data_IF_239761716634
#
_entry.id   IF_239761716634
#
_cell.length_a   1.000
_cell.length_b   1.000
_cell.length_c   1.000
_cell.angle_alpha   90.00
_cell.angle_beta   90.00
_cell.angle_gamma   90.00
#
_symmetry.space_group_name_H-M   'P 1'
#
loop_
_entity.id
_entity.type
_entity.pdbx_description
1 polymer ?
#
# COMPACT_ATOMS: atom_id res chain seq x y z
N UNK A 1 -7.46 -12.03 16.77
CA UNK A 1 -5.66 -10.98 16.60
C UNK A 1 -6.18 -9.64 17.25
N UNK A 2 -5.47 -9.24 17.98
CA UNK A 2 -5.46 -7.79 17.98
C UNK A 2 -4.81 -7.15 17.00
N UNK A 3 -4.36 -6.27 16.25
CA UNK A 3 -4.10 -5.23 15.06
C UNK A 3 -3.91 -3.66 15.37
N UNK A 4 -2.85 -3.46 15.78
CA UNK A 4 -2.43 -2.13 15.63
C UNK A 4 -1.21 -1.49 15.10
N UNK A 5 -1.57 -0.11 14.48
CA UNK A 5 -1.00 0.44 13.66
C UNK A 5 -0.03 1.04 14.33
N UNK A 6 1.75 0.90 13.83
CA UNK A 6 2.75 1.84 14.26
C UNK A 6 3.41 2.57 13.82
N UNK A 7 3.06 2.31 12.45
CA UNK A 7 3.88 3.03 11.63
C UNK A 7 2.40 3.55 10.11
N UNK A 8 1.89 4.72 9.81
CA UNK A 8 1.51 5.20 8.73
C UNK A 8 0.84 6.49 8.77
N UNK A 9 2.33 6.53 7.22
CA UNK A 9 2.75 7.99 6.95
C UNK A 9 3.32 8.12 5.86
N UNK A 10 3.69 9.64 5.23
CA UNK A 10 4.19 9.65 4.34
C UNK A 10 5.61 10.13 4.76
N UNK A 11 6.63 9.48 4.60
CA UNK A 11 7.99 9.70 5.01
C UNK A 11 8.58 10.89 4.12
N UNK A 12 8.98 12.36 4.23
CA UNK A 12 9.52 12.59 3.39
C UNK A 12 11.06 12.79 3.98
N UNK A 13 12.42 12.81 3.02
CA UNK A 13 13.96 13.14 3.79
C UNK A 13 13.83 14.66 3.57
N UNK A 14 13.97 14.65 5.16
CA UNK A 14 14.04 16.25 5.76
C UNK A 14 15.27 16.97 4.55
N UNK A 15 16.20 16.15 4.45
CA UNK A 15 17.57 16.52 4.72
C UNK A 15 18.28 15.63 4.28
N UNK A 16 19.44 15.98 3.40
CA UNK A 16 20.20 14.88 2.61
C UNK A 16 21.10 14.13 3.73
N UNK A 17 21.40 14.93 4.74
CA UNK A 17 22.52 14.36 5.90
C UNK A 17 21.53 13.72 6.94
N UNK A 18 20.07 13.67 6.63
CA UNK A 18 19.40 12.87 7.31
C UNK A 18 18.36 12.41 6.94
N UNK A 19 18.78 10.80 7.08
CA UNK A 19 17.82 9.96 6.05
C UNK A 19 17.31 8.82 7.07
N UNK A 20 17.00 9.37 7.89
CA UNK A 20 16.09 8.91 9.05
C UNK A 20 14.18 9.60 9.50
N UNK A 21 13.88 9.61 8.40
CA UNK A 21 12.54 10.25 8.74
C UNK A 21 11.64 9.03 9.64
N UNK A 22 11.71 7.75 10.23
CA UNK A 22 10.53 7.21 10.70
C UNK A 22 10.88 7.09 12.13
N UNK A 23 10.08 7.92 12.55
CA UNK A 23 10.09 7.50 13.82
C UNK A 23 10.37 6.15 14.99
N UNK A 24 11.11 5.79 15.69
CA UNK A 24 11.56 4.70 17.00
C UNK A 24 9.37 4.67 17.68
N UNK A 25 9.53 3.04 17.52
CA UNK A 25 8.64 2.91 18.40
C UNK A 25 8.41 1.86 19.65
N UNK A 26 8.39 2.05 20.93
CA UNK A 26 8.30 1.68 21.85
C UNK A 26 6.83 0.54 22.17
N UNK A 27 6.92 -0.40 21.52
CA UNK A 27 6.03 -1.30 21.27
C UNK A 27 5.88 -2.26 22.74
N UNK A 28 4.65 -2.14 23.50
CA UNK A 28 4.14 -3.10 24.77
C UNK A 28 3.23 -4.25 23.88
N UNK A 29 3.00 -5.27 24.45
CA UNK A 29 2.80 -6.51 23.76
C UNK A 29 1.70 -7.00 24.56
N UNK A 30 0.00 -7.45 24.51
CA UNK A 30 -0.73 -7.58 25.27
C UNK A 30 -0.49 -9.03 26.04
N UNK A 31 -0.51 -8.63 27.08
CA UNK A 31 -0.46 -10.11 27.98
C UNK A 31 -0.69 -11.39 27.70
N UNK A 32 -1.92 -11.33 26.83
CA UNK A 32 -2.62 -12.54 26.30
C UNK A 32 -2.34 -12.82 24.77
N UNK A 33 -1.21 -12.28 24.19
CA UNK A 33 -0.51 -12.62 23.28
C UNK A 33 0.32 -14.07 23.12
N UNK A 34 -0.03 -14.97 22.15
CA UNK A 34 0.46 -16.16 22.04
C UNK A 34 1.67 -15.87 20.87
N UNK A 35 0.82 -14.94 19.78
CA UNK A 35 2.52 -14.97 18.73
C UNK A 35 2.46 -13.56 18.34
N UNK A 36 3.43 -12.93 18.04
CA UNK A 36 3.06 -11.40 17.19
C UNK A 36 4.26 -11.48 16.10
N UNK A 37 3.53 -10.64 15.09
CA UNK A 37 4.16 -10.21 13.69
C UNK A 37 4.05 -8.62 13.51
N UNK A 38 5.19 -8.45 13.05
CA UNK A 38 5.33 -7.37 12.07
C UNK A 38 4.82 -7.00 10.69
N UNK A 39 3.60 -6.69 10.06
CA UNK A 39 3.24 -6.54 9.01
C UNK A 39 3.79 -5.31 8.37
N UNK A 40 4.33 -5.30 7.70
CA UNK A 40 5.08 -3.98 7.04
C UNK A 40 4.80 -3.68 5.56
N UNK A 41 3.99 -2.74 4.89
CA UNK A 41 4.41 -1.89 3.79
C UNK A 41 4.95 -1.14 3.78
N UNK A 42 5.51 -1.08 2.60
CA UNK A 42 6.66 0.13 2.33
C UNK A 42 6.70 0.55 0.77
N UNK A 43 6.61 1.79 0.50
CA UNK A 43 6.64 1.87 -1.30
C UNK A 43 7.37 2.91 -1.33
N UNK A 44 8.17 3.54 -2.02
CA UNK A 44 8.96 4.57 -2.65
C UNK A 44 8.62 5.22 -3.34
N UNK A 45 8.22 6.41 -3.59
CA UNK A 45 7.58 7.59 -4.87
C UNK A 45 9.02 8.91 -4.90
N UNK A 46 8.48 9.37 -5.57
CA UNK A 46 9.57 10.05 -6.71
C UNK A 46 10.68 9.73 -7.07
N UNK A 47 10.99 10.43 -8.33
CA UNK A 47 12.13 10.34 -8.88
C UNK A 47 12.96 11.88 -9.97
N UNK A 48 13.97 11.59 -9.36
CA UNK A 48 14.68 12.43 -10.81
C UNK A 48 15.34 12.10 -11.43
N UNK A 49 15.84 12.60 -12.87
CA UNK A 49 16.59 12.18 -13.64
C UNK A 49 18.05 12.80 -13.51
N UNK A 50 18.63 12.45 -13.67
CA UNK A 50 19.97 12.98 -14.16
C UNK A 50 20.34 13.76 -15.17
N UNK A 51 20.96 14.81 -15.52
CA UNK A 51 21.61 15.83 -16.72
C UNK A 51 21.83 14.42 -17.52
N UNK A 52 21.04 14.21 -18.90
CA UNK A 52 21.68 13.45 -19.95
C UNK A 52 21.04 12.38 -19.61
N UNK A 53 20.16 11.78 -18.85
CA UNK A 53 19.71 10.44 -18.96
C UNK A 53 20.94 9.63 -17.74
N UNK A 54 21.87 10.30 -17.54
CA UNK A 54 22.84 9.56 -16.99
C UNK A 54 22.63 8.94 -15.45
N UNK A 55 21.33 9.59 -15.18
CA UNK A 55 21.44 8.74 -13.51
C UNK A 55 19.63 8.48 -13.79
N UNK A 56 19.09 7.73 -14.10
CA UNK A 56 17.53 7.67 -14.06
C UNK A 56 17.07 6.38 -12.78
N UNK A 57 17.60 5.90 -12.13
CA UNK A 57 16.68 5.63 -11.07
C UNK A 57 17.52 5.28 -10.12
N UNK A 58 18.90 5.69 -9.86
CA UNK A 58 19.97 5.13 -8.66
C UNK A 58 19.26 6.38 -7.66
N UNK A 59 18.78 7.37 -7.79
CA UNK A 59 18.85 8.45 -6.26
C UNK A 59 17.54 8.96 -6.16
N UNK A 60 16.56 8.05 -6.31
CA UNK A 60 14.96 8.15 -6.87
C UNK A 60 14.23 7.04 -5.40
N UNK A 61 13.67 7.39 -3.95
CA UNK A 61 12.73 6.56 -3.18
C UNK A 61 12.16 5.95 -4.34
N UNK A 62 11.07 6.05 -5.50
CA UNK A 62 10.89 5.03 -6.17
C UNK A 62 11.21 4.20 -7.60
N UNK A 63 12.33 4.61 -7.61
CA UNK A 63 13.79 3.42 -8.95
C UNK A 63 15.06 3.12 -7.73
N UNK A 64 14.60 3.53 -6.76
CA UNK A 64 15.86 3.34 -5.70
C UNK A 64 15.67 1.67 -5.31
N UNK A 65 17.03 0.49 -5.67
CA UNK A 65 16.95 -0.48 -4.91
C UNK A 65 17.73 -0.26 -3.69
N UNK A 66 16.84 -0.69 -2.76
CA UNK A 66 17.24 -0.73 -0.94
C UNK A 66 17.10 -1.74 -0.23
N UNK A 67 17.59 -1.77 0.81
CA UNK A 67 18.01 -3.12 1.74
C UNK A 67 17.92 -2.26 3.15
N UNK A 68 16.71 -2.13 3.70
CA UNK A 68 16.15 -1.29 5.37
C UNK A 68 16.22 -2.73 6.04
N UNK A 69 16.83 -2.22 7.15
CA UNK A 69 16.81 -2.80 8.41
C UNK A 69 15.74 -3.15 9.20
N UNK A 70 15.32 -3.89 9.76
CA UNK A 70 14.23 -3.64 10.68
C UNK A 70 15.42 -4.06 12.57
N UNK A 71 15.32 -2.90 13.15
CA UNK A 71 16.05 -3.17 14.27
C UNK A 71 14.86 -3.53 15.43
N UNK A 72 15.52 -4.74 16.07
CA UNK A 72 14.50 -4.58 17.64
C UNK A 72 15.49 -4.47 18.68
N UNK A 73 15.14 -4.17 19.85
CA UNK A 73 16.01 -3.64 20.94
C UNK A 73 17.37 -3.64 20.23
N UNK A 74 17.85 -2.37 19.50
CA UNK A 74 18.90 -2.17 19.02
C UNK A 74 19.80 -3.16 17.95
N UNK A 75 19.15 -4.30 18.09
CA UNK A 75 20.13 -5.36 17.02
C UNK A 75 18.94 -5.47 15.96
N UNK A 76 19.68 -5.20 15.22
CA UNK A 76 19.57 -5.39 13.55
C UNK A 76 18.59 -7.34 13.28
N UNK A 77 17.38 -7.29 13.64
CA UNK A 77 17.09 -8.73 13.07
C UNK A 77 16.75 -8.99 11.67
N UNK A 78 15.94 -8.01 11.45
CA UNK A 78 15.21 -8.66 9.47
C UNK A 78 15.60 -7.34 8.65
N UNK A 79 16.19 -7.84 7.30
CA UNK A 79 16.08 -7.21 6.05
C UNK A 79 14.70 -7.00 5.61
N UNK A 80 14.49 -5.86 4.73
CA UNK A 80 13.39 -5.32 4.33
C UNK A 80 14.05 -5.10 2.41
N UNK A 81 14.31 -5.77 1.68
CA UNK A 81 14.66 -5.66 0.27
C UNK A 81 13.67 -5.26 -0.51
N UNK A 82 13.75 -3.71 -0.39
CA UNK A 82 12.66 -3.12 -0.95
C UNK A 82 12.76 -2.93 -2.71
N UNK A 83 12.22 -3.79 -2.95
CA UNK A 83 12.25 -3.76 -4.47
C UNK A 83 11.45 -4.92 -5.25
N UNK A 84 11.06 -4.49 -6.82
CA UNK A 84 10.10 -5.36 -7.16
C UNK A 84 10.51 -5.13 -8.98
N UNK A 85 10.36 -6.32 -9.23
CA UNK A 85 10.60 -6.58 -10.97
C UNK A 85 9.17 -6.41 -11.41
N UNK A 86 8.95 -5.82 -12.40
CA UNK A 86 7.65 -4.82 -12.56
C UNK A 86 7.37 -5.19 -13.96
N UNK A 87 8.62 -6.19 -14.57
CA UNK A 87 8.14 -6.37 -16.39
C UNK A 87 8.42 -8.16 -15.98
N UNK A 88 7.82 -8.94 -16.20
CA UNK A 88 6.36 -9.24 -16.61
C UNK A 88 5.94 -8.27 -15.24
N UNK A 89 4.68 -7.82 -15.64
CA UNK A 89 3.52 -7.02 -14.65
C UNK A 89 3.09 -8.29 -13.48
N UNK A 90 3.50 -8.32 -12.05
CA UNK A 90 2.54 -9.30 -11.38
C UNK A 90 1.30 -9.54 -10.98
N UNK A 91 0.66 -8.55 -11.51
CA UNK A 91 -0.35 -8.58 -11.68
C UNK A 91 -1.73 -8.86 -12.80
N UNK A 92 -0.34 -9.39 -13.96
CA UNK A 92 -0.86 -9.49 -15.20
C UNK A 92 -0.95 -8.31 -16.30
N UNK A 93 -1.15 -6.58 -15.88
CA UNK A 93 -1.84 -5.99 -16.43
C UNK A 93 -0.51 -5.54 -17.69
N UNK A 94 -1.32 -5.33 -18.71
CA UNK A 94 -0.74 -4.57 -20.15
C UNK A 94 -0.14 -3.48 -19.68
N UNK A 95 1.37 -3.92 -19.92
CA UNK A 95 2.12 -2.49 -19.93
C UNK A 95 1.26 -1.01 -20.91
N UNK A 96 2.29 -0.14 -20.45
CA UNK A 96 1.86 1.18 -20.69
C UNK A 96 3.19 1.81 -20.97
N UNK A 97 3.14 3.08 -21.76
CA UNK A 97 4.55 4.22 -22.04
C UNK A 97 4.69 4.43 -20.79
N UNK A 98 6.15 5.28 -21.18
CA UNK A 98 6.86 5.90 -20.14
C UNK A 98 7.25 4.69 -19.02
N UNK A 99 7.13 5.08 -17.93
CA UNK A 99 8.48 4.16 -17.08
C UNK A 99 7.34 3.15 -16.30
N UNK A 100 6.06 2.91 -17.01
CA UNK A 100 5.45 1.00 -16.51
C UNK A 100 6.26 0.05 -16.54
N UNK A 101 7.15 -0.59 -17.32
CA UNK A 101 7.85 -1.68 -17.86
C UNK A 101 9.11 -1.70 -16.50
N UNK A 102 9.51 -0.64 -15.74
CA UNK A 102 10.99 -0.16 -14.16
C UNK A 102 10.14 -1.16 -13.26
N UNK A 103 11.48 -1.62 -12.99
CA UNK A 103 11.50 -2.29 -11.59
C UNK A 103 11.14 -0.88 -10.61
N UNK A 104 10.55 -1.41 -9.08
CA UNK A 104 10.18 -0.60 -8.13
C UNK A 104 10.58 -0.74 -6.82
N UNK A 105 10.82 0.54 -5.92
CA UNK A 105 10.38 0.54 -4.82
C UNK A 105 9.31 -0.67 -4.25
N UNK A 106 9.23 -1.56 -3.91
CA UNK A 106 7.99 -1.85 -3.11
C UNK A 106 6.62 -2.10 -3.69
N UNK A 107 6.16 -2.03 -5.09
CA UNK A 107 4.81 -1.80 -5.91
C UNK A 107 5.22 -1.73 -7.01
N UNK A 108 4.45 -2.37 -7.83
CA UNK A 108 4.44 -1.63 -9.59
C UNK A 108 2.90 -1.73 -10.23
N UNK A 109 2.83 -0.30 -10.94
CA UNK A 109 1.58 0.03 -11.44
C UNK A 109 0.69 -0.76 -11.70
N UNK A 110 -0.66 -1.02 -11.19
CA UNK A 110 -1.77 -1.84 -11.06
C UNK A 110 -1.90 -3.11 -10.44
N UNK A 111 -0.56 -3.25 -9.33
CA UNK A 111 -0.19 -4.37 -8.37
C UNK A 111 -0.39 -3.80 -6.86
N UNK A 112 -0.94 -4.87 -6.34
CA UNK A 112 -0.90 -4.51 -5.10
C UNK A 112 0.46 -4.83 -4.42
N UNK A 113 0.91 -3.61 -3.33
CA UNK A 113 2.25 -3.50 -2.95
C UNK A 113 2.28 -4.34 -2.13
N UNK A 114 3.61 -4.63 -2.17
CA UNK A 114 4.84 -6.07 -1.09
C UNK A 114 4.03 -5.61 0.08
N UNK A 115 3.67 -6.56 1.32
CA UNK A 115 3.82 -6.74 2.27
C UNK A 115 4.93 -7.75 2.74
N UNK A 116 5.68 -7.49 3.67
CA UNK A 116 6.66 -8.39 4.80
C UNK A 116 5.94 -8.34 5.90
N UNK A 117 6.56 -9.90 6.14
CA UNK A 117 6.04 -10.29 7.07
C UNK A 117 6.78 -10.86 8.37
N UNK A 118 7.15 -10.28 9.40
CA UNK A 118 8.50 -10.62 10.13
C UNK A 118 7.74 -10.99 11.75
N UNK A 119 8.07 -11.98 12.05
CA UNK A 119 8.22 -12.48 13.63
C UNK A 119 8.63 -11.75 14.68
N UNK A 120 7.89 -11.38 15.39
CA UNK A 120 7.82 -10.87 16.86
C UNK A 120 7.74 -11.64 18.06
N UNK A 121 7.23 -12.98 17.97
CA UNK A 121 6.80 -13.59 18.76
C UNK A 121 7.44 -14.00 20.11
N UNK A 122 9.33 -14.39 19.64
CA UNK A 122 10.39 -14.34 20.93
C UNK A 122 10.01 -12.83 22.10
N UNK A 123 9.78 -11.54 21.30
CA UNK A 123 9.44 -10.67 22.47
C UNK A 123 8.34 -10.40 23.35
N UNK A 124 7.35 -11.72 22.76
CA UNK A 124 6.32 -11.72 24.09
C UNK A 124 7.02 -12.24 25.58
N UNK A 125 7.78 -12.79 25.64
CA UNK A 125 8.64 -12.93 26.78
C UNK A 125 8.62 -11.80 27.67
N UNK A 126 9.26 -10.57 27.08
CA UNK A 126 9.57 -9.54 27.76
C UNK A 126 8.39 -8.66 27.84
N UNK A 127 7.78 -8.86 27.19
CA UNK A 127 6.10 -8.13 27.02
C UNK A 127 6.22 -6.71 26.35
N UNK A 128 7.51 -6.88 25.77
CA UNK A 128 8.27 -5.19 25.00
C UNK A 128 8.82 -5.27 23.89
N UNK A 129 8.91 -4.73 22.93
CA UNK A 129 10.04 -4.32 21.87
C UNK A 129 10.08 -2.58 21.36
N UNK A 130 11.45 -2.10 21.66
CA UNK A 130 11.86 -1.10 20.59
C UNK A 130 12.03 -1.55 19.27
N UNK A 131 11.06 -0.86 18.58
CA UNK A 131 11.17 -1.30 16.97
C UNK A 131 11.64 -0.02 16.50
N UNK A 132 12.60 -0.49 15.64
CA UNK A 132 13.35 0.86 14.41
C UNK A 132 13.89 0.41 13.28
N UNK A 133 12.97 1.36 12.02
CA UNK A 133 13.30 1.12 10.90
C UNK A 133 14.80 1.99 10.54
N UNK A 134 15.47 1.33 10.23
CA UNK A 134 16.69 1.41 9.77
C UNK A 134 16.56 1.47 8.12
N UNK A 135 17.21 2.89 7.80
CA UNK A 135 17.09 3.27 6.82
C UNK A 135 17.86 2.48 5.77
N UNK A 136 18.44 2.15 4.72
CA UNK A 136 19.20 1.88 3.93
C UNK A 136 20.38 2.99 4.06
N UNK A 137 21.41 2.55 4.51
CA UNK A 137 22.88 2.88 4.97
C UNK A 137 23.49 3.65 3.62
N UNK A 138 23.43 2.76 2.80
CA UNK A 138 23.75 2.96 1.22
C UNK A 138 22.99 4.31 0.25
N UNK A 139 22.23 4.31 1.02
CA UNK A 139 21.30 5.27 0.07
C UNK A 139 21.87 6.94 0.13
N UNK A 140 22.27 7.11 -0.91
CA UNK A 140 22.31 8.46 -1.64
C UNK A 140 21.48 8.86 -2.25
N UNK A 141 21.30 10.10 -2.22
CA UNK A 141 20.09 11.21 -3.37
C UNK A 141 21.02 12.22 -3.79
N UNK A 142 21.31 12.13 -4.88
CA UNK A 142 22.62 13.50 -4.94
C UNK A 142 21.69 14.50 -6.09
N UNK A 143 20.05 13.94 -6.05
CA UNK A 143 19.26 15.04 -6.72
C UNK A 143 18.67 15.31 -5.53
N UNK A 144 18.85 15.22 -4.37
CA UNK A 144 17.87 15.96 -3.30
C UNK A 144 17.93 17.18 -3.10
N UNK A 145 17.09 18.16 -3.06
CA UNK A 145 17.51 19.75 -2.95
C UNK A 145 18.27 19.85 -1.78
N UNK A 146 18.67 19.87 -0.68
CA UNK A 146 19.56 20.40 0.59
C UNK A 146 21.07 19.29 -0.01
N UNK A 147 21.20 18.44 -1.12
CA UNK A 147 22.37 17.97 -1.21
C UNK A 147 23.63 19.34 -1.94
N UNK A 148 25.03 18.86 -1.78
CA UNK A 148 25.96 19.97 -1.59
C UNK A 148 26.04 20.59 -2.98
N UNK A 149 25.69 20.00 -4.16
CA UNK A 149 25.93 19.98 -5.33
C UNK A 149 24.77 20.91 -6.21
N UNK A 150 23.64 21.04 -5.05
CA UNK A 150 22.56 21.58 -5.76
C UNK A 150 22.50 23.12 -5.28
N UNK A 151 22.18 23.85 -6.03
CA UNK A 151 22.02 25.27 -5.87
C UNK A 151 20.92 25.82 -5.17
N UNK A 152 21.04 26.68 -4.02
CA UNK A 152 19.24 27.04 -3.72
C UNK A 152 17.96 26.03 -3.59
N UNK A 153 18.02 24.63 -3.61
CA UNK A 153 16.93 23.98 -3.60
C UNK A 153 16.72 23.85 -5.31
N UNK A 154 17.23 24.38 -6.37
CA UNK A 154 16.90 24.65 -7.47
C UNK A 154 17.44 23.89 -8.59
N UNK A 155 18.19 23.68 -8.56
CA UNK A 155 19.46 22.98 -9.69
C UNK A 155 20.10 21.92 -9.01
N UNK A 156 20.66 20.89 -9.39
CA UNK A 156 21.60 19.98 -9.45
C UNK A 156 22.64 19.62 -10.22
N UNK A 157 23.98 19.81 -9.88
CA UNK A 157 25.09 19.62 -11.28
C UNK A 157 25.00 18.59 -11.88
N UNK A 158 23.97 17.64 -11.27
CA UNK A 158 23.81 16.43 -12.25
C UNK A 158 22.56 15.43 -12.28
N UNK A 159 21.83 16.58 -12.06
CA UNK A 159 20.10 16.71 -11.68
C UNK A 159 19.37 17.40 -12.60
N UNK A 160 18.36 17.30 -13.73
CA UNK A 160 17.65 18.38 -14.54
C UNK A 160 16.80 19.33 -13.45
N UNK A 161 16.10 18.38 -12.28
CA UNK A 161 15.55 18.96 -11.09
C UNK A 161 15.83 18.29 -9.93
N UNK A 162 15.65 19.23 -8.60
CA UNK A 162 15.59 18.40 -7.40
C UNK A 162 14.44 17.77 -7.40
N UNK A 163 14.47 16.64 -6.27
CA UNK A 163 13.48 16.04 -6.50
C UNK A 163 13.29 15.40 -4.78
N UNK A 164 12.29 15.34 -4.41
CA UNK A 164 12.16 15.06 -2.83
C UNK A 164 11.39 13.49 -2.49
N UNK A 165 12.49 12.72 -2.47
CA UNK A 165 12.12 11.16 -2.46
C UNK A 165 11.19 10.97 -1.14
N UNK A 166 10.21 10.30 -0.88
CA UNK A 166 9.26 9.66 0.02
C UNK A 166 9.06 8.37 -0.02
N UNK A 167 9.03 7.75 1.44
CA UNK A 167 8.46 6.42 1.80
C UNK A 167 6.76 6.37 1.96
N UNK A 168 5.90 5.57 1.32
CA UNK A 168 4.53 5.62 2.06
C UNK A 168 5.13 4.02 3.13
N UNK A 169 4.91 4.51 4.23
CA UNK A 169 4.80 3.19 5.34
C UNK A 169 3.84 2.58 6.27
N UNK A 170 3.43 1.92 5.94
CA UNK A 170 2.41 1.15 6.61
C UNK A 170 2.48 -0.34 7.57
N UNK A 171 2.91 0.18 9.24
CA UNK A 171 3.16 -0.44 10.43
C UNK A 171 2.17 -0.95 10.56
N UNK A 172 2.30 -2.37 10.83
CA UNK A 172 1.29 -2.75 11.80
C UNK A 172 1.45 -4.22 12.82
N UNK A 173 1.14 -4.25 13.84
CA UNK A 173 1.84 -5.37 14.73
C UNK A 173 0.64 -6.18 15.16
N UNK A 174 0.07 -7.50 14.69
CA UNK A 174 -0.56 -7.79 14.33
C UNK A 174 -0.20 -9.51 16.22
N UNK A 175 -1.04 -9.07 16.80
CA UNK A 175 -0.89 -9.85 18.20
C UNK A 175 -2.17 -11.26 18.22
N UNK A 176 -1.22 -12.42 18.29
CA UNK A 176 -2.32 -13.75 17.80
C UNK A 176 -2.94 -14.57 19.39
N UNK A 177 -3.56 -14.51 20.05
CA UNK A 177 -4.39 -15.49 20.70
C UNK A 177 -5.50 -16.77 20.71
N UNK A 178 -5.09 -17.93 21.13
CA UNK A 178 -6.02 -18.95 21.32
C UNK A 178 -7.40 -18.67 21.73
N UNK A 179 -7.09 -17.81 23.08
CA UNK A 179 -7.82 -17.26 23.63
C UNK A 179 -9.14 -16.22 22.89
N UNK A 180 -10.53 -16.68 23.15
CA UNK A 180 -11.85 -16.01 22.38
C UNK A 180 -11.58 -14.92 23.69
N UNK A 181 -11.33 -13.72 23.43
CA UNK A 181 -11.48 -12.73 24.26
C UNK A 181 -13.29 -12.20 23.78
N UNK A 182 -13.89 -12.98 24.85
CA UNK A 182 -15.48 -12.30 24.89
C UNK A 182 -15.57 -10.59 24.86
N UNK A 183 -14.92 -10.09 24.52
CA UNK A 183 -15.41 -8.56 24.71
C UNK A 183 -16.39 -8.36 25.62
N UNK A 184 -16.09 -7.96 26.58
CA UNK A 184 -17.29 -7.90 27.57
C UNK A 184 -18.08 -6.29 27.73
N UNK A 185 -17.16 -5.63 26.78
CA UNK A 185 -17.69 -4.28 26.22
C UNK A 185 -17.39 -4.27 24.55
N UNK A 186 -19.09 -4.19 24.32
CA UNK A 186 -19.04 -4.05 22.72
C UNK A 186 -18.57 -2.88 22.52
N UNK A 187 -17.44 -2.67 21.68
CA UNK A 187 -17.16 -1.73 21.11
C UNK A 187 -18.27 -1.08 21.13
N UNK A 188 -18.30 0.31 21.41
CA UNK A 188 -18.73 1.73 20.85
C UNK A 188 -18.86 1.62 19.34
N UNK A 189 -19.99 0.85 18.40
CA UNK A 189 -19.71 1.10 17.05
C UNK A 189 -19.25 2.33 16.71
N UNK A 190 -17.90 2.41 16.11
CA UNK A 190 -17.59 3.37 15.49
C UNK A 190 -18.57 3.68 14.25
N UNK A 191 -19.21 4.49 14.32
CA UNK A 191 -20.04 4.58 12.79
C UNK A 191 -19.36 4.33 11.92
N UNK A 192 -19.12 3.25 11.68
CA UNK A 192 -18.88 2.94 10.09
C UNK A 192 -19.37 3.75 8.85
N UNK A 193 -18.57 4.52 8.44
CA UNK A 193 -18.99 5.45 7.41
C UNK A 193 -19.67 4.43 5.87
N UNK A 194 -20.69 4.42 6.36
CA UNK A 194 -22.08 3.58 5.26
C UNK A 194 -21.56 4.61 4.26
N UNK A 195 -21.40 4.08 2.91
CA UNK A 195 -22.23 4.17 2.10
C UNK A 195 -23.55 3.17 1.36
N UNK A 196 -24.21 4.07 0.51
CA UNK A 196 -24.88 2.89 -0.62
C UNK A 196 -24.58 2.78 -1.93
N UNK A 197 -25.16 1.91 -2.83
CA UNK A 197 -24.97 1.21 -3.70
C UNK A 197 -26.36 0.96 -4.53
N UNK A 198 -26.73 1.04 -5.28
CA UNK A 198 -28.00 1.05 -6.24
C UNK A 198 -27.01 0.21 -7.55
N UNK A 199 -27.56 -0.47 -7.99
CA UNK A 199 -27.99 -1.31 -9.30
C UNK A 199 -29.16 -1.87 -9.77
N UNK A 200 -29.21 -1.36 -10.92
CA UNK A 200 -30.55 -1.09 -12.29
C UNK A 200 -30.56 -0.93 -13.68
N UNK A 201 -30.42 -1.88 -14.73
CA UNK A 201 -31.67 -2.81 -13.82
C UNK A 201 -30.79 -3.96 -13.00
N UNK A 202 -31.89 -4.96 -12.53
CA UNK A 202 -31.60 -5.94 -12.01
C UNK A 202 -33.23 -6.93 -11.86
N UNK A 203 -32.91 -8.19 -12.75
CA UNK A 203 -32.23 -8.67 -13.79
C UNK A 203 -31.62 -7.50 -15.07
N UNK A 204 -30.58 -7.53 -15.58
CA UNK A 204 -29.97 -6.85 -16.19
C UNK A 204 -29.63 -7.82 -17.83
N UNK A 205 -30.07 -6.96 -19.12
CA UNK A 205 -29.63 -7.65 -20.23
C UNK A 205 -28.22 -7.10 -21.04
N UNK A 206 -28.22 -6.33 -21.43
CA UNK A 206 -27.01 -5.38 -21.93
C UNK A 206 -26.36 -4.46 -21.23
N UNK A 207 -27.03 -3.98 -20.33
CA UNK A 207 -26.28 -2.52 -19.32
C UNK A 207 -26.75 -2.59 -18.08
N UNK A 208 -25.57 -2.59 -17.17
CA UNK A 208 -25.92 -1.90 -15.89
C UNK A 208 -25.52 -0.77 -15.56
N UNK A 209 -26.63 0.09 -14.49
CA UNK A 209 -26.14 1.45 -13.95
C UNK A 209 -25.68 1.17 -12.90
N UNK A 210 -24.80 1.32 -12.26
CA UNK A 210 -24.56 1.50 -10.67
C UNK A 210 -24.11 3.09 -10.37
N UNK A 211 -25.07 3.18 -9.06
CA UNK A 211 -24.45 4.99 -8.47
C UNK A 211 -24.34 4.45 -6.84
N UNK A 212 -23.74 5.35 -6.36
CA UNK A 212 -23.16 5.03 -5.21
C UNK A 212 -23.08 7.17 -4.78
N UNK A 213 -23.76 6.80 -3.30
CA UNK A 213 -23.44 8.26 -2.41
C UNK A 213 -22.20 8.32 -1.84
N UNK A 214 -21.03 7.84 -2.43
CA UNK A 214 -19.88 7.49 -1.69
C UNK A 214 -19.01 8.87 -1.86
N UNK A 215 -18.79 9.79 -0.99
CA UNK A 215 -18.43 11.27 -1.33
C UNK A 215 -17.29 11.44 -1.14
N UNK A 216 -16.13 10.04 -0.99
CA UNK A 216 -14.33 10.62 -0.84
C UNK A 216 -13.77 10.24 -2.50
N UNK A 217 -14.67 10.54 -3.46
CA UNK A 217 -14.17 10.04 -4.72
C UNK A 217 -14.26 8.89 -5.21
N UNK A 218 -13.43 7.92 -5.60
CA UNK A 218 -13.53 6.95 -6.66
C UNK A 218 -13.91 5.79 -5.84
N UNK A 219 -15.15 5.13 -6.36
CA UNK A 219 -15.13 3.77 -5.62
C UNK A 219 -14.49 2.49 -6.70
N UNK A 220 -13.98 1.58 -6.33
CA UNK A 220 -13.59 0.29 -6.98
C UNK A 220 -14.70 -0.72 -7.13
N UNK A 221 -14.86 -1.33 -8.29
CA UNK A 221 -15.68 -2.39 -8.46
C UNK A 221 -15.35 -3.87 -8.71
N UNK A 222 -15.42 -4.91 -8.27
CA UNK A 222 -15.43 -6.20 -8.61
C UNK A 222 -16.94 -6.75 -9.00
N UNK A 223 -16.50 -7.76 -10.10
CA UNK A 223 -17.62 -8.33 -10.90
C UNK A 223 -17.07 -9.94 -10.19
N UNK A 224 -17.59 -10.64 -9.88
CA UNK A 224 -17.36 -11.87 -9.64
C UNK A 224 -18.75 -13.07 -10.05
N UNK A 225 -17.83 -14.21 -10.70
CA UNK A 225 -19.13 -15.14 -10.72
C UNK A 225 -19.75 -16.07 -9.58
N UNK A 226 -20.46 -16.94 -9.66
CA UNK A 226 -20.84 -17.88 -8.78
C UNK A 226 -19.55 -18.81 -8.13
N UNK A 227 -18.24 -18.81 -9.02
CA UNK A 227 -17.02 -19.63 -8.53
C UNK A 227 -16.13 -18.45 -7.75
N UNK A 228 -16.52 -17.40 -7.94
CA UNK A 228 -15.80 -16.15 -7.47
C UNK A 228 -14.61 -16.04 -8.48
N UNK A 229 -14.77 -16.37 -9.51
CA UNK A 229 -13.78 -15.79 -10.40
C UNK A 229 -14.33 -14.36 -10.81
N UNK A 230 -13.10 -13.55 -11.04
CA UNK A 230 -13.33 -12.08 -11.41
C UNK A 230 -13.94 -11.88 -12.64
N UNK A 231 -14.64 -10.99 -13.80
CA UNK A 231 -14.94 -11.30 -14.68
C UNK A 231 -14.90 -9.77 -15.12
N UNK A 232 -14.79 -8.71 -14.39
CA UNK A 232 -14.75 -7.17 -14.92
C UNK A 232 -14.01 -6.76 -13.47
N UNK A 233 -13.47 -5.60 -13.85
CA UNK A 233 -12.95 -4.47 -12.59
C UNK A 233 -12.66 -3.22 -12.91
N UNK A 234 -13.35 -2.00 -12.49
CA UNK A 234 -13.49 -0.76 -13.01
C UNK A 234 -12.97 0.01 -11.87
N UNK A 235 -13.17 1.64 -12.24
CA UNK A 235 -13.59 2.99 -10.86
C UNK A 235 -14.32 3.67 -11.35
N UNK A 236 -15.57 3.88 -10.39
CA UNK A 236 -16.25 5.03 -10.93
C UNK A 236 -16.49 5.94 -9.57
N UNK A 237 -17.04 7.36 -10.06
CA UNK A 237 -17.48 8.19 -9.40
C UNK A 237 -19.24 8.47 -9.19
N UNK A 238 -19.81 8.74 -8.35
CA UNK A 238 -21.30 8.75 -8.27
C UNK A 238 -22.13 7.71 -9.10
N UNK A 239 -21.77 7.99 -10.30
CA UNK A 239 -22.87 6.99 -11.63
C UNK A 239 -21.91 6.26 -12.77
N UNK A 240 -22.18 5.33 -13.16
CA UNK A 240 -21.34 4.85 -14.53
C UNK A 240 -22.29 3.93 -14.71
N UNK A 241 -22.54 3.64 -16.00
CA UNK A 241 -23.48 2.64 -17.06
C UNK A 241 -21.80 1.53 -17.56
N UNK A 242 -22.57 0.24 -17.33
CA UNK A 242 -21.48 -0.61 -17.59
C UNK A 242 -22.14 -1.64 -18.41
N UNK A 243 -21.28 -1.84 -19.35
CA UNK A 243 -21.82 -2.65 -20.37
C UNK A 243 -21.48 -3.95 -20.22
N UNK A 244 -22.64 -4.80 -20.12
CA UNK A 244 -22.70 -6.01 -19.63
C UNK A 244 -23.11 -7.45 -20.36
N UNK A 245 -23.12 -6.83 -21.91
CA UNK A 245 -23.71 -8.11 -23.17
C UNK A 245 -22.81 -9.09 -23.15
N UNK A 246 -21.80 -9.12 -22.99
CA UNK A 246 -20.88 -10.20 -22.96
C UNK A 246 -20.68 -11.10 -21.56
N UNK A 247 -21.44 -10.53 -20.85
CA UNK A 247 -21.47 -11.70 -19.59
C UNK A 247 -22.55 -12.90 -19.84
N UNK A 248 -22.59 -14.36 -20.12
CA UNK A 248 -22.87 -15.10 -19.77
C UNK A 248 -24.09 -15.20 -18.94
N UNK A 249 -25.47 -15.30 -19.16
CA UNK A 249 -26.41 -15.71 -18.21
C UNK A 249 -26.39 -16.18 -17.18
N UNK A 250 -26.57 -15.83 -15.67
CA UNK A 250 -26.47 -16.27 -14.50
C UNK A 250 -26.48 -15.11 -13.11
N UNK A 251 -25.77 -15.69 -12.36
CA UNK A 251 -25.80 -14.80 -10.99
C UNK A 251 -24.41 -14.22 -10.57
N UNK A 252 -24.20 -13.12 -10.16
CA UNK A 252 -22.96 -12.55 -10.34
C UNK A 252 -22.75 -11.89 -9.03
N UNK A 253 -21.86 -11.56 -8.59
CA UNK A 253 -21.77 -10.65 -7.28
C UNK A 253 -21.18 -9.23 -7.73
N UNK A 254 -21.76 -8.04 -7.17
CA UNK A 254 -20.77 -6.73 -7.59
C UNK A 254 -20.38 -6.22 -6.00
N UNK A 255 -18.97 -6.48 -5.84
CA UNK A 255 -18.65 -5.75 -4.60
C UNK A 255 -17.66 -4.58 -4.89
N UNK A 256 -18.80 -3.55 -4.49
CA UNK A 256 -18.10 -2.06 -4.41
C UNK A 256 -17.24 -1.81 -2.97
N UNK A 257 -15.91 -1.17 -3.69
CA UNK A 257 -14.50 -0.92 -2.46
C UNK A 257 -14.83 0.67 -2.40
N UNK A 258 -15.10 1.20 -1.37
CA UNK A 258 -14.85 2.46 -0.98
C UNK A 258 -14.05 2.88 0.47
N UNK A 259 -14.75 3.13 1.82
CA UNK A 259 -14.17 3.38 2.70
C UNK A 259 -14.63 2.21 3.40
N UNK A 260 -15.43 0.91 2.81
CA UNK A 260 -15.90 -0.21 3.41
C UNK A 260 -16.06 -1.06 2.02
N UNK A 261 -16.47 -2.30 1.83
CA UNK A 261 -17.03 -3.19 0.86
C UNK A 261 -18.53 -3.18 1.11
N UNK A 262 -19.14 -2.58 -0.25
CA UNK A 262 -20.64 -3.20 -0.11
C UNK A 262 -21.01 -4.26 -1.82
N UNK A 263 -21.16 -5.38 -1.34
CA UNK A 263 -21.68 -5.98 -1.71
C UNK A 263 -23.42 -6.69 -2.57
N UNK A 264 -23.48 -6.21 -3.92
CA UNK A 264 -24.98 -6.48 -4.15
C UNK A 264 -24.84 -7.48 -5.82
N UNK A 265 -26.16 -8.14 -5.14
CA UNK A 265 -26.42 -9.73 -6.21
C UNK A 265 -27.10 -9.06 -7.67
N UNK A 266 -26.31 -9.41 -8.36
CA UNK A 266 -26.63 -8.87 -10.25
C UNK A 266 -27.05 -10.34 -10.82
N UNK A 267 -28.31 -10.19 -11.50
CA UNK A 267 -28.91 -11.10 -11.87
C UNK A 267 -29.27 -11.16 -14.04
N UNK A 268 -27.77 -11.59 -14.47
CA UNK A 268 -27.87 -11.44 -15.95
C UNK A 268 -28.94 -12.50 -16.50
N UNK A 269 -29.38 -12.16 -17.65
CA UNK A 269 -30.71 -12.78 -18.61
C UNK A 269 -30.09 -12.63 -19.94
#
# INVERSE_FOLDING_TARGET
>A
ANVEEIWYDIFSFGDYANQQPIPDVDYSFPEYAEAARLKLTTTGHNWSSGANNTYNTGNAAEFYEATHGIKINDVKVYDQHLWRTCNPNPAGCQPQDGTWPYNRSGWCPGSIAMTWDFDLTKYLTTGYADLFYEFDPAYLDECHPNHPNCVDGFTCTRCDAPDNPVLRVSGKVVSLSNQVNILTEVPTLVEKETFNVDIFPNPATDALRLTTDYDKGYVCVHIVNMQGQEVRNFVFEGSTILDISDLAPGMYFVNVIGGQVVTKKLVVR
#
